data_IF_573970660220
#
_entry.id   IF_573970660220
#
_cell.length_a   1.000
_cell.length_b   1.000
_cell.length_c   1.000
_cell.angle_alpha   90.00
_cell.angle_beta   90.00
_cell.angle_gamma   90.00
#
_symmetry.space_group_name_H-M   'P 1'
#
loop_
_entity.id
_entity.type
_entity.pdbx_description
1 polymer ?
#
# COMPACT_ATOMS: atom_id res chain seq x y z
N UNK A 1 10.85 27.49 7.79
CA UNK A 1 10.82 27.54 9.00
C UNK A 1 10.60 26.20 9.23
N UNK A 2 11.43 24.80 9.14
CA UNK A 2 11.12 23.15 9.05
C UNK A 2 11.13 22.93 10.46
N UNK A 3 9.82 22.97 10.69
CA UNK A 3 9.31 21.83 11.91
C UNK A 3 10.78 20.60 11.90
N UNK A 4 11.77 20.77 13.14
CA UNK A 4 12.54 19.61 13.23
C UNK A 4 11.69 18.18 13.83
N UNK A 5 11.63 17.28 13.48
CA UNK A 5 11.37 15.90 13.67
C UNK A 5 12.51 15.49 14.84
N UNK A 6 11.53 14.78 16.00
CA UNK A 6 12.66 14.40 16.75
C UNK A 6 13.02 12.54 16.78
N UNK A 7 14.06 12.29 17.15
CA UNK A 7 14.46 11.03 16.85
C UNK A 7 14.23 9.83 17.04
N UNK A 8 14.95 8.47 16.93
CA UNK A 8 15.25 7.23 17.71
C UNK A 8 14.09 5.95 17.55
N UNK A 9 14.04 5.44 16.83
CA UNK A 9 13.89 3.83 17.18
C UNK A 9 13.31 3.34 18.16
N UNK A 10 12.45 3.71 19.09
CA UNK A 10 11.39 2.64 19.26
C UNK A 10 10.14 2.85 18.41
N UNK A 11 9.91 1.86 17.61
CA UNK A 11 8.76 2.02 17.33
C UNK A 11 7.62 1.70 17.84
N UNK A 12 6.35 1.97 18.56
CA UNK A 12 5.32 1.09 19.33
C UNK A 12 4.94 -0.03 18.50
N UNK A 13 5.10 -0.51 19.09
CA UNK A 13 4.53 -2.04 17.90
C UNK A 13 3.28 -2.75 18.81
N UNK A 14 2.93 -1.74 19.86
CA UNK A 14 1.74 -2.84 20.58
C UNK A 14 0.80 -1.70 20.25
N UNK A 15 -0.42 -2.91 20.53
CA UNK A 15 -1.89 -1.80 20.21
C UNK A 15 -2.42 -0.83 21.37
N UNK A 16 -2.10 -0.81 22.39
CA UNK A 16 -1.79 0.32 23.49
C UNK A 16 -1.00 1.21 23.42
N UNK A 17 -0.22 0.54 22.87
CA UNK A 17 0.63 2.23 22.17
C UNK A 17 0.41 2.81 20.97
N UNK A 18 -0.48 2.18 19.74
CA UNK A 18 -1.48 2.90 19.21
C UNK A 18 -2.34 3.71 19.52
N UNK A 19 -3.45 3.33 20.61
CA UNK A 19 -4.31 3.92 21.50
C UNK A 19 -3.96 5.39 21.61
N UNK A 20 -2.16 5.11 22.59
CA UNK A 20 -1.87 6.38 22.97
C UNK A 20 -1.64 7.61 21.37
N UNK A 21 -1.30 7.12 19.97
CA UNK A 21 -1.04 7.95 19.42
C UNK A 21 -2.02 8.71 18.59
N UNK A 22 -3.68 8.18 18.89
CA UNK A 22 -4.55 8.49 18.02
C UNK A 22 -4.73 10.09 18.15
N UNK A 23 -4.47 10.70 19.48
CA UNK A 23 -4.95 11.70 19.18
C UNK A 23 -3.78 12.74 18.09
N UNK A 24 -2.74 11.96 17.95
CA UNK A 24 -1.91 12.79 17.13
C UNK A 24 -1.91 12.29 16.01
N UNK A 25 -2.64 11.35 15.65
CA UNK A 25 -2.86 11.17 14.12
C UNK A 25 -4.40 12.01 13.57
N UNK A 26 -5.18 12.04 14.38
CA UNK A 26 -6.25 12.89 14.42
C UNK A 26 -6.07 14.59 14.09
N UNK A 27 -4.62 15.31 14.38
CA UNK A 27 -4.53 16.22 14.77
C UNK A 27 -3.60 16.44 13.11
N UNK A 28 -2.97 15.28 12.80
CA UNK A 28 -2.38 15.19 11.58
C UNK A 28 -3.54 15.80 10.13
N UNK A 29 -4.30 14.26 10.73
CA UNK A 29 -5.42 14.14 9.65
C UNK A 29 -5.83 15.16 9.15
N UNK A 30 -6.50 16.06 10.38
CA UNK A 30 -7.57 17.15 10.18
C UNK A 30 -6.24 18.37 9.11
N UNK A 31 -5.27 18.65 9.80
CA UNK A 31 -4.41 19.82 9.00
C UNK A 31 -4.11 18.96 8.11
N UNK A 32 -3.91 17.76 7.18
CA UNK A 32 -3.55 17.31 5.84
C UNK A 32 -4.77 17.27 5.36
N UNK A 33 -6.16 17.20 5.71
CA UNK A 33 -7.68 17.54 5.06
C UNK A 33 -7.61 18.97 4.54
N UNK A 34 -7.55 19.84 5.67
CA UNK A 34 -7.69 21.40 5.59
C UNK A 34 -6.87 22.33 4.69
N UNK A 35 -5.54 21.28 4.40
CA UNK A 35 -4.70 21.99 3.63
C UNK A 35 -4.74 21.60 1.94
N UNK A 36 -5.20 22.26 1.15
CA UNK A 36 -5.20 22.55 -0.15
C UNK A 36 -3.97 22.40 -1.06
N UNK A 37 -3.02 22.96 -0.52
CA UNK A 37 -1.38 22.72 -1.23
C UNK A 37 -0.66 21.53 -0.73
N UNK A 38 -1.15 20.79 0.29
CA UNK A 38 -0.69 19.55 0.86
C UNK A 38 -1.38 17.94 -0.07
N UNK A 39 -1.25 17.13 -1.05
CA UNK A 39 -1.71 16.47 -1.41
C UNK A 39 -0.38 14.65 -0.77
N UNK A 40 0.24 14.74 -0.32
CA UNK A 40 1.13 14.20 0.22
C UNK A 40 1.45 14.01 1.66
N UNK A 41 1.34 13.41 2.55
CA UNK A 41 1.91 13.97 3.83
C UNK A 41 2.40 12.00 4.85
N UNK A 42 4.05 12.30 4.70
CA UNK A 42 4.70 11.26 5.41
C UNK A 42 4.26 10.79 7.01
N UNK A 43 3.92 9.94 7.44
CA UNK A 43 3.13 9.78 8.64
C UNK A 43 4.11 9.06 9.36
N UNK A 44 4.65 7.94 9.28
CA UNK A 44 5.87 7.56 10.19
C UNK A 44 6.76 6.58 9.10
N UNK A 45 8.02 5.98 9.59
CA UNK A 45 8.75 5.38 9.19
C UNK A 45 8.84 4.20 10.50
N UNK A 46 9.78 2.66 10.01
CA UNK A 46 10.29 1.98 10.87
C UNK A 46 11.77 2.11 10.94
N UNK A 47 12.42 3.28 9.73
CA UNK A 47 13.70 3.41 9.98
C UNK A 47 13.95 4.95 9.97
N UNK A 48 15.48 5.34 10.63
CA UNK A 48 16.04 6.55 10.47
C UNK A 48 16.08 7.16 9.23
N UNK A 49 16.75 6.28 7.98
CA UNK A 49 17.38 6.74 7.14
C UNK A 49 15.97 7.80 6.33
N UNK A 50 16.56 8.62 5.59
CA UNK A 50 15.70 9.88 5.19
C UNK A 50 14.94 9.44 4.07
N UNK A 51 13.81 9.48 3.40
CA UNK A 51 13.15 9.15 1.80
C UNK A 51 14.10 8.96 0.69
N UNK A 52 15.14 10.00 0.61
CA UNK A 52 15.87 10.23 -0.45
C UNK A 52 16.70 8.94 -0.22
N UNK A 53 16.74 8.47 0.76
CA UNK A 53 17.84 7.19 1.27
C UNK A 53 17.46 5.50 -0.10
N UNK A 54 15.78 5.55 -0.84
CA UNK A 54 15.28 4.97 -1.58
C UNK A 54 15.88 4.70 -2.68
N UNK A 55 15.94 3.40 -3.32
CA UNK A 55 16.46 3.19 -4.89
C UNK A 55 15.44 2.75 -5.70
N UNK A 56 14.53 2.27 -5.06
CA UNK A 56 13.53 1.49 -5.44
C UNK A 56 12.25 1.42 -4.64
N UNK A 57 11.01 1.78 -4.72
CA UNK A 57 9.98 2.39 -3.82
C UNK A 57 8.94 1.24 -4.01
N UNK A 58 8.52 0.40 -3.01
CA UNK A 58 6.97 -0.44 -3.26
C UNK A 58 6.32 0.31 -2.61
N UNK A 59 4.64 0.41 -3.32
CA UNK A 59 3.92 1.14 -2.66
C UNK A 59 2.71 0.16 -2.65
N UNK A 60 2.44 -0.30 -1.71
CA UNK A 60 0.99 -0.58 -1.24
C UNK A 60 -0.53 0.32 -1.27
N UNK A 61 -0.76 0.35 -2.13
CA UNK A 61 -2.19 1.36 -1.78
C UNK A 61 -3.41 0.75 -1.46
N UNK A 62 -3.90 0.71 -0.57
CA UNK A 62 -4.89 0.67 0.07
C UNK A 62 -6.11 0.96 0.89
N UNK A 63 -6.95 0.72 1.37
CA UNK A 63 -7.80 1.32 1.98
C UNK A 63 -7.51 0.93 4.09
N UNK A 64 -7.04 -0.42 4.06
CA UNK A 64 -6.61 -1.06 4.92
C UNK A 64 -7.45 -0.91 6.44
N UNK A 65 -8.54 -1.38 5.69
CA UNK A 65 -9.90 -1.66 6.65
C UNK A 65 -10.61 -2.93 6.95
N UNK A 66 -9.41 -3.49 7.95
CA UNK A 66 -8.50 -3.50 8.16
C UNK A 66 -7.56 -3.74 7.04
N UNK A 67 -6.40 -3.71 7.41
CA UNK A 67 -4.95 -4.47 6.68
C UNK A 67 -5.21 -5.54 7.02
N UNK A 68 -5.05 -7.07 6.20
CA UNK A 68 -5.22 -8.30 6.56
C UNK A 68 -3.77 -8.99 6.49
N UNK A 69 -3.62 -10.10 6.61
CA UNK A 69 -2.37 -11.03 6.12
C UNK A 69 -2.49 -11.20 4.71
N UNK A 70 -3.29 -10.58 3.45
CA UNK A 70 -3.25 -10.42 2.18
C UNK A 70 -2.28 -9.51 2.17
N UNK A 71 -2.57 -8.25 2.72
CA UNK A 71 -1.83 -6.80 2.41
C UNK A 71 -0.14 -7.25 3.08
N UNK A 72 0.09 -7.83 4.84
CA UNK A 72 1.37 -8.25 4.62
C UNK A 72 1.95 -9.32 3.67
N UNK A 73 1.24 -10.40 3.30
CA UNK A 73 2.31 -11.24 2.50
C UNK A 73 2.87 -10.87 0.69
N UNK A 74 1.99 -9.47 0.42
CA UNK A 74 2.03 -8.19 -0.43
C UNK A 74 3.05 -7.23 0.15
N UNK A 75 3.26 -7.01 1.62
CA UNK A 75 4.25 -6.23 1.60
C UNK A 75 5.58 -6.79 1.89
N UNK A 76 5.50 -8.38 2.00
CA UNK A 76 6.93 -9.06 2.04
C UNK A 76 7.06 -9.34 0.90
N UNK A 77 6.90 -9.15 -0.37
CA UNK A 77 7.39 -10.00 -1.49
C UNK A 77 7.82 -8.66 -2.22
N UNK A 78 8.06 -7.40 -1.38
CA UNK A 78 8.99 -6.27 -1.26
C UNK A 78 10.07 -6.75 -1.37
N UNK A 79 10.64 -7.38 -0.43
CA UNK A 79 11.60 -8.18 -0.10
C UNK A 79 11.74 -8.93 -0.37
N UNK A 80 11.21 -10.45 -0.64
CA UNK A 80 11.55 -11.60 -1.25
C UNK A 80 12.40 -11.79 -2.38
N UNK A 81 12.03 -10.55 -3.58
CA UNK A 81 12.18 -10.95 -4.65
C UNK A 81 13.51 -10.72 -5.07
N UNK A 82 14.53 -11.50 -5.18
CA UNK A 82 15.82 -11.53 -5.53
C UNK A 82 16.63 -10.70 -6.64
N UNK A 83 15.35 -10.05 -7.80
CA UNK A 83 15.59 -10.04 -8.91
C UNK A 83 16.75 -8.55 -9.04
N UNK A 84 17.23 -8.25 -7.60
CA UNK A 84 18.40 -7.33 -8.28
C UNK A 84 19.29 -7.85 -9.44
N UNK A 85 19.27 -7.17 -9.97
CA UNK A 85 20.55 -7.30 -11.64
C UNK A 85 21.59 -6.77 -10.56
N UNK A 86 22.20 -7.83 -10.31
CA UNK A 86 23.74 -8.02 -9.65
C UNK A 86 24.94 -7.59 -10.44
N UNK A 87 25.20 -6.96 -11.35
CA UNK A 87 26.47 -7.32 -11.90
C UNK A 87 27.12 -7.39 -10.34
N UNK A 88 28.22 -8.60 -10.60
CA UNK A 88 29.29 -9.31 -10.52
C UNK A 88 29.96 -7.96 -9.05
N UNK A 89 29.29 -8.65 -8.02
CA UNK A 89 30.06 -7.59 -6.99
C UNK A 89 30.39 -8.33 -5.87
N UNK A 90 31.05 -8.18 -4.71
CA UNK A 90 31.60 -8.85 -3.58
C UNK A 90 30.21 -9.14 -2.87
N UNK A 91 30.24 -10.26 -2.42
CA UNK A 91 29.03 -10.75 -1.93
C UNK A 91 28.09 -10.41 0.21
N UNK A 92 29.06 -9.48 0.86
CA UNK A 92 29.22 -9.43 1.62
C UNK A 92 27.98 -8.36 2.21
N UNK A 93 28.85 -7.30 1.65
CA UNK A 93 28.03 -5.48 1.76
C UNK A 93 27.41 -4.76 1.25
N UNK A 94 27.26 -5.51 -0.03
CA UNK A 94 26.19 -5.45 -1.13
C UNK A 94 25.05 -5.33 -0.87
N UNK A 95 24.70 -6.68 -0.32
CA UNK A 95 23.54 -6.83 0.00
C UNK A 95 22.25 -6.54 1.21
N UNK A 96 23.74 -5.79 2.17
CA UNK A 96 22.60 -4.81 2.49
C UNK A 96 22.83 -3.54 2.97
N UNK A 97 23.47 -2.53 1.62
CA UNK A 97 23.39 -1.68 0.73
C UNK A 97 21.98 -1.63 -0.38
N UNK A 98 21.96 -3.06 -0.86
CA UNK A 98 20.34 -3.08 -1.61
C UNK A 98 19.46 -3.71 -1.43
N UNK A 99 19.52 -4.26 0.23
CA UNK A 99 18.19 -3.91 1.18
C UNK A 99 17.87 -2.67 1.25
N UNK A 100 18.90 -1.69 1.72
CA UNK A 100 18.69 -0.43 1.98
C UNK A 100 18.24 0.70 0.82
N UNK A 101 18.71 0.15 -0.28
CA UNK A 101 18.34 0.76 -1.34
C UNK A 101 16.29 0.31 -1.88
N UNK A 102 15.67 -0.45 -0.86
CA UNK A 102 14.44 -0.78 -1.08
C UNK A 102 13.84 -0.61 -0.07
N UNK A 103 12.77 0.38 -0.47
CA UNK A 103 11.68 0.94 0.55
C UNK A 103 10.34 0.29 0.02
N UNK A 104 9.62 0.12 1.35
CA UNK A 104 7.43 -0.18 1.31
C UNK A 104 7.41 0.88 1.65
N UNK A 105 6.15 1.50 1.28
CA UNK A 105 4.85 2.68 1.69
C UNK A 105 3.45 1.96 1.48
N UNK A 106 3.11 2.21 2.94
CA UNK A 106 2.05 1.77 3.28
C UNK A 106 0.82 2.89 2.57
N UNK A 107 0.22 3.32 1.58
CA UNK A 107 -0.18 4.39 1.20
C UNK A 107 -1.84 4.60 1.33
N UNK A 108 -2.24 5.57 2.05
CA UNK A 108 -3.60 5.20 2.39
C UNK A 108 -4.21 6.85 1.47
N UNK A 109 -5.36 6.33 0.67
CA UNK A 109 -5.54 7.58 0.09
C UNK A 109 -6.99 8.16 0.90
N UNK A 110 -7.07 9.25 1.21
CA UNK A 110 -8.01 10.04 1.56
C UNK A 110 -8.89 10.19 0.71
N UNK A 111 -9.12 10.70 -0.55
CA UNK A 111 -9.95 10.80 -1.17
C UNK A 111 -10.04 9.19 -2.38
N UNK A 112 -10.80 8.31 -2.40
CA UNK A 112 -10.95 7.48 -3.36
C UNK A 112 -12.27 7.74 -4.30
N UNK A 113 -11.52 7.15 -5.21
CA UNK A 113 -12.82 7.31 -6.42
C UNK A 113 -14.34 6.65 -6.90
N UNK A 114 -14.03 5.64 -6.02
CA UNK A 114 -15.46 4.59 -5.58
C UNK A 114 -16.20 4.26 -4.61
N UNK A 115 -15.65 4.81 -3.34
CA UNK A 115 -15.76 4.15 -2.04
C UNK A 115 -16.70 5.19 -0.80
N UNK A 116 -17.79 4.58 -0.53
CA UNK A 116 -18.90 5.61 0.21
C UNK A 116 -18.21 5.31 1.17
N UNK A 117 -19.02 5.87 2.43
CA UNK A 117 -18.31 5.64 4.14
C UNK A 117 -18.01 4.40 5.28
N UNK A 118 -16.97 4.64 5.11
CA UNK A 118 -15.68 3.72 5.98
C UNK A 118 -16.02 3.14 7.55
N UNK A 119 -16.32 2.19 7.57
CA UNK A 119 -15.96 1.68 8.68
C UNK A 119 -15.25 1.87 10.38
N UNK A 120 -13.98 1.71 9.62
CA UNK A 120 -13.18 2.07 10.70
C UNK A 120 -12.55 3.90 10.20
N UNK A 121 -12.84 4.67 11.68
CA UNK A 121 -11.91 6.15 11.05
C UNK A 121 -10.32 6.03 10.67
N UNK A 122 -9.70 7.23 10.20
CA UNK A 122 -8.34 7.42 9.61
C UNK A 122 -7.20 7.00 10.12
N UNK A 123 -8.22 7.76 11.62
CA UNK A 123 -6.69 7.73 13.10
C UNK A 123 -6.39 6.16 13.54
N UNK A 124 -7.41 5.12 13.66
CA UNK A 124 -7.69 3.85 13.76
C UNK A 124 -7.04 3.26 11.80
N UNK A 125 -6.89 3.47 11.12
CA UNK A 125 -6.23 3.19 9.83
C UNK A 125 -4.85 2.57 10.20
N UNK A 126 -4.53 4.50 10.19
CA UNK A 126 -3.19 4.79 10.83
C UNK A 126 -2.31 3.78 11.79
N UNK A 127 -3.09 3.84 12.79
CA UNK A 127 -2.37 2.98 14.14
C UNK A 127 -2.28 1.48 13.16
N UNK A 128 -3.69 0.85 12.86
CA UNK A 128 -3.11 -0.45 12.19
C UNK A 128 -2.52 -0.79 10.98
N UNK A 129 -2.16 0.15 9.92
CA UNK A 129 -1.20 0.54 9.03
C UNK A 129 0.36 0.40 10.02
N UNK A 130 0.41 0.98 10.82
CA UNK A 130 1.66 1.28 12.01
C UNK A 130 2.15 -0.17 12.43
N UNK A 131 1.57 -0.48 13.02
CA UNK A 131 1.12 -2.40 13.32
C UNK A 131 2.04 -3.15 11.84
N UNK A 132 1.09 -3.17 11.05
CA UNK A 132 1.49 -3.62 10.19
C UNK A 132 3.03 -3.21 9.32
N UNK A 133 3.11 -2.08 9.58
CA UNK A 133 4.66 -2.05 9.02
C UNK A 133 5.80 -2.43 9.53
N UNK A 134 5.16 -2.44 11.31
CA UNK A 134 6.21 -2.82 12.27
C UNK A 134 6.78 -4.45 12.01
N UNK A 135 5.26 -4.92 11.85
CA UNK A 135 5.31 -6.60 11.81
C UNK A 135 6.65 -6.85 10.28
N UNK A 136 6.36 -5.98 9.25
CA UNK A 136 6.43 -6.25 8.02
C UNK A 136 8.20 -5.73 8.31
N UNK A 137 8.78 -5.19 8.89
CA UNK A 137 10.08 -4.47 8.94
C UNK A 137 10.72 -5.67 9.71
N UNK A 138 9.88 -6.18 10.68
CA UNK A 138 10.37 -6.94 12.04
C UNK A 138 10.92 -8.82 10.71
N UNK A 139 10.02 -9.17 10.16
CA UNK A 139 9.71 -10.35 9.22
C UNK A 139 10.84 -10.24 8.54
N UNK A 140 11.31 -9.36 7.43
CA UNK A 140 11.91 -9.00 6.98
C UNK A 140 13.54 -9.56 7.52
N UNK A 141 13.81 -8.88 8.29
CA UNK A 141 14.71 -9.20 8.83
C UNK A 141 15.78 -10.90 9.39
N UNK A 142 14.04 -11.43 9.29
CA UNK A 142 14.42 -13.08 9.53
C UNK A 142 14.73 -13.97 7.57
N UNK A 143 14.61 -12.77 7.21
CA UNK A 143 13.95 -14.24 5.81
C UNK A 143 15.35 -13.22 4.93
N UNK A 144 15.84 -12.24 5.31
CA UNK A 144 17.22 -12.08 4.35
C UNK A 144 18.62 -11.51 5.41
N UNK A 145 19.10 -12.09 4.74
CA UNK A 145 20.95 -12.16 5.50
C UNK A 145 21.03 -11.06 6.68
N UNK A 146 21.42 -11.24 7.46
CA UNK A 146 20.95 -10.42 9.33
C UNK A 146 21.01 -8.87 9.26
N UNK A 147 21.32 -8.32 8.50
CA UNK A 147 22.17 -7.04 9.24
C UNK A 147 21.09 -5.62 9.05
N UNK A 148 20.19 -5.81 8.83
CA UNK A 148 19.15 -3.99 8.11
C UNK A 148 17.81 -4.77 8.58
N UNK A 149 16.55 -3.92 9.06
CA UNK A 149 15.32 -4.35 8.82
C UNK A 149 14.75 -3.74 7.90
N UNK A 150 14.05 -4.26 6.97
CA UNK A 150 13.42 -3.80 6.46
C UNK A 150 12.63 -1.96 6.47
N UNK A 151 13.06 -1.16 5.69
CA UNK A 151 12.36 -0.11 5.49
C UNK A 151 11.02 0.37 5.40
N UNK A 152 10.11 0.37 6.01
CA UNK A 152 8.49 0.71 5.81
C UNK A 152 7.91 1.96 6.63
N UNK A 153 7.27 2.73 5.40
CA UNK A 153 6.52 3.98 5.60
C UNK A 153 5.19 3.58 5.57
N UNK A 154 4.28 4.46 6.17
CA UNK A 154 3.14 5.32 6.28
C UNK A 154 2.84 6.31 5.72
N UNK A 155 1.72 6.73 4.48
CA UNK A 155 1.55 7.78 4.47
C UNK A 155 0.49 8.06 4.00
N UNK A 156 -0.09 9.24 3.72
CA UNK A 156 -1.60 9.91 3.58
C UNK A 156 -1.23 10.19 1.85
N UNK A 157 -2.12 9.91 1.43
CA UNK A 157 -2.18 11.13 -0.23
C UNK A 157 -3.84 11.57 -0.55
N UNK A 158 -3.69 12.78 -1.11
CA UNK A 158 -4.93 12.71 -1.59
C UNK A 158 -5.28 12.42 -3.08
N UNK A 159 -4.40 12.38 -3.84
CA UNK A 159 -4.23 11.78 -4.98
C UNK A 159 -5.61 10.05 -4.78
N UNK A 160 -5.83 10.25 -6.16
CA UNK A 160 -7.16 8.93 -6.14
C UNK A 160 -6.73 8.04 -7.45
N UNK A 161 -6.02 8.47 -8.43
CA UNK A 161 -4.98 8.18 -9.55
C UNK A 161 -3.84 7.76 -9.45
N UNK A 162 -3.48 6.43 -9.83
CA UNK A 162 -1.83 6.06 -9.51
C UNK A 162 -1.10 6.98 -10.52
N UNK A 163 -1.25 7.86 -11.49
CA UNK A 163 -0.27 8.58 -12.16
C UNK A 163 -0.36 9.77 -10.99
N UNK A 164 -1.07 10.50 -10.70
CA UNK A 164 -1.19 11.94 -9.76
C UNK A 164 -0.33 11.17 -8.27
N UNK A 165 -0.56 9.88 -8.00
CA UNK A 165 0.43 9.08 -6.88
C UNK A 165 1.98 9.40 -7.19
N UNK A 166 2.10 8.49 -8.70
CA UNK A 166 3.38 8.43 -8.93
C UNK A 166 4.19 9.47 -9.17
N UNK A 167 3.40 10.64 -9.84
CA UNK A 167 3.96 11.76 -9.29
C UNK A 167 4.07 12.83 -8.51
N UNK A 168 3.56 12.49 -7.09
CA UNK A 168 3.59 13.01 -6.05
C UNK A 168 4.99 12.74 -5.47
N UNK A 169 4.81 11.48 -5.42
CA UNK A 169 5.89 10.66 -4.52
C UNK A 169 7.18 10.75 -5.68
N UNK A 170 7.43 11.01 -6.82
CA UNK A 170 8.88 11.42 -7.28
C UNK A 170 9.39 12.49 -6.55
N UNK A 171 8.37 13.72 -6.21
CA UNK A 171 8.97 14.91 -4.98
C UNK A 171 9.85 14.16 -3.86
N UNK A 172 8.87 13.41 -3.20
CA UNK A 172 9.13 12.87 -1.97
C UNK A 172 10.02 11.96 -1.96
N UNK A 173 10.46 10.92 -2.78
CA UNK A 173 11.56 9.79 -2.77
C UNK A 173 12.20 10.34 -3.70
N UNK A 174 12.59 11.50 -3.98
CA UNK A 174 13.85 11.93 -4.94
C UNK A 174 14.91 11.08 -5.17
N UNK A 175 15.49 9.87 -4.46
CA UNK A 175 16.65 9.26 -4.17
C UNK A 175 15.83 7.75 -5.69
N UNK A 176 14.61 7.56 -5.25
CA UNK A 176 13.69 6.51 -6.31
C UNK A 176 14.03 6.76 -8.06
N UNK A 177 14.64 5.64 -8.33
CA UNK A 177 14.29 5.45 -10.10
C UNK A 177 13.43 4.32 -10.52
N UNK A 178 12.89 3.90 -9.63
CA UNK A 178 11.64 2.95 -9.83
C UNK A 178 10.92 2.86 -8.85
N UNK A 179 9.13 3.54 -9.05
CA UNK A 179 8.13 2.96 -8.04
C UNK A 179 7.17 1.60 -8.67
N UNK A 180 7.32 0.93 -7.82
CA UNK A 180 6.62 -0.63 -8.24
C UNK A 180 5.38 -0.72 -7.20
N UNK A 181 4.47 -0.44 -7.99
CA UNK A 181 2.79 -0.50 -7.62
C UNK A 181 2.13 -1.89 -6.96
N UNK A 182 2.22 -1.82 -5.58
CA UNK A 182 1.43 -3.53 -5.62
C UNK A 182 -0.11 -3.24 -5.65
N UNK A 183 -0.36 -4.39 -6.41
CA UNK A 183 -2.19 -4.73 -6.70
C UNK A 183 -2.67 -5.95 -6.66
N UNK A 184 -4.31 -5.95 -6.76
CA UNK A 184 -4.71 -6.63 -7.17
C UNK A 184 -4.93 -6.37 -8.87
N UNK A 185 -5.44 -7.28 -8.92
CA UNK A 185 -6.11 -7.68 -10.88
C UNK A 185 -7.23 -6.66 -10.93
N UNK A 186 -8.08 -6.22 -10.04
CA UNK A 186 -8.89 -5.50 -10.31
C UNK A 186 -8.80 -4.32 -10.33
N UNK A 187 -7.23 -3.56 -9.31
CA UNK A 187 -6.93 -2.34 -9.71
C UNK A 187 -6.36 -2.43 -10.24
N UNK A 188 -5.15 -3.77 -11.23
CA UNK A 188 -4.75 -3.32 -12.01
C UNK A 188 -5.49 -3.01 -13.47
N UNK A 189 -6.89 -3.78 -13.47
CA UNK A 189 -7.67 -3.31 -14.59
C UNK A 189 -7.95 -2.05 -14.68
N UNK A 190 -8.70 -1.03 -13.27
CA UNK A 190 -8.72 0.20 -13.12
C UNK A 190 -7.40 0.97 -13.70
N UNK A 191 -5.80 0.62 -13.26
CA UNK A 191 -4.93 1.85 -13.80
C UNK A 191 -5.33 2.05 -15.47
N UNK A 192 -5.99 0.58 -16.37
CA UNK A 192 -5.96 0.78 -17.52
C UNK A 192 -7.22 0.39 -18.21
N UNK A 193 -8.42 1.63 -17.19
CA UNK A 193 -9.75 1.94 -17.73
C UNK A 193 -9.61 3.34 -17.79
N UNK A 194 -10.15 3.58 -19.14
CA UNK A 194 -10.07 5.11 -19.77
C UNK A 194 -11.24 6.22 -18.73
N UNK A 195 -12.17 5.70 -17.94
CA UNK A 195 -12.87 5.75 -17.18
C UNK A 195 -12.20 6.88 -16.01
N UNK A 196 -11.28 6.46 -15.30
CA UNK A 196 -10.54 7.07 -14.44
C UNK A 196 -9.78 8.02 -14.70
N UNK A 197 -10.06 8.50 -16.38
CA UNK A 197 -9.17 9.90 -16.77
C UNK A 197 -10.16 10.79 -17.62
N UNK A 198 -9.75 11.67 -17.63
CA UNK A 198 -10.60 13.19 -17.77
C UNK A 198 -11.38 13.35 -18.87
N UNK A 199 -12.87 13.57 -18.78
CA UNK A 199 -14.08 12.55 -19.53
C UNK A 199 -13.75 13.45 -21.07
N UNK A 200 -13.19 14.61 -21.18
CA UNK A 200 -12.93 15.25 -22.19
C UNK A 200 -12.10 14.31 -23.28
N UNK A 201 -11.14 13.53 -22.67
CA UNK A 201 -10.05 12.92 -23.03
C UNK A 201 -10.91 11.18 -23.15
N UNK A 202 -10.89 10.80 -22.18
CA UNK A 202 -11.07 9.12 -21.72
C UNK A 202 -10.07 8.12 -22.47
N UNK A 203 -8.82 8.80 -22.46
CA UNK A 203 -7.77 8.38 -22.79
C UNK A 203 -6.28 7.92 -21.85
N UNK A 204 -5.80 6.85 -22.65
CA UNK A 204 -4.55 6.23 -21.58
C UNK A 204 -3.24 7.19 -21.50
N UNK A 205 -3.30 8.10 -22.57
CA UNK A 205 -1.79 8.78 -22.67
C UNK A 205 -1.40 9.47 -21.79
N UNK A 206 -1.89 9.77 -21.07
CA UNK A 206 -1.61 10.20 -19.32
C UNK A 206 -0.67 9.21 -18.64
N UNK A 207 -0.83 7.83 -19.33
CA UNK A 207 0.28 6.67 -18.20
C UNK A 207 1.63 6.57 -18.94
N UNK A 208 1.55 7.64 -20.05
CA UNK A 208 3.34 7.34 -20.51
C UNK A 208 3.97 7.91 -19.38
N UNK A 209 3.55 9.03 -18.86
CA UNK A 209 4.31 9.59 -17.77
C UNK A 209 4.45 8.83 -16.21
N UNK A 210 3.07 8.03 -16.41
CA UNK A 210 3.27 7.10 -15.38
C UNK A 210 4.32 5.79 -15.35
N UNK A 211 4.44 5.46 -16.62
CA UNK A 211 5.08 3.94 -17.00
C UNK A 211 7.14 4.39 -17.42
N UNK A 212 7.29 5.55 -17.38
CA UNK A 212 8.20 5.85 -17.40
C UNK A 212 9.28 5.21 -16.37
N UNK A 213 8.82 5.22 -14.83
CA UNK A 213 9.26 5.15 -13.87
C UNK A 213 8.35 4.01 -13.02
N UNK A 214 7.15 3.72 -13.53
CA UNK A 214 5.87 2.93 -12.66
C UNK A 214 6.15 1.73 -13.15
N UNK A 215 6.09 0.40 -12.58
CA UNK A 215 6.07 -0.48 -12.22
C UNK A 215 4.68 -1.33 -11.82
N UNK A 216 3.83 -1.81 -12.31
CA UNK A 216 2.59 -2.52 -11.71
C UNK A 216 3.13 -4.32 -11.17
N UNK A 217 3.62 -4.65 -10.25
CA UNK A 217 3.03 -6.22 -9.68
C UNK A 217 1.87 -6.13 -9.29
N UNK A 218 1.11 -7.52 -9.67
CA UNK A 218 0.06 -7.41 -9.64
C UNK A 218 -0.48 -9.28 -9.20
N UNK A 219 -0.79 -9.08 -7.97
CA UNK A 219 -0.93 -10.39 -7.58
C UNK A 219 -2.31 -10.97 -8.22
N UNK A 220 -1.97 -12.32 -8.18
CA UNK A 220 -2.82 -13.38 -8.47
C UNK A 220 -4.31 -13.31 -7.94
N UNK A 221 -5.70 -12.95 -8.43
CA UNK A 221 -6.78 -12.88 -7.10
C UNK A 221 -7.62 -13.50 -8.23
N UNK A 222 -8.24 -14.92 -7.53
CA UNK A 222 -9.15 -15.61 -8.32
C UNK A 222 -10.74 -15.49 -7.30
N UNK A 223 -11.60 -14.80 -8.10
CA UNK A 223 -12.86 -14.52 -7.27
C UNK A 223 -13.79 -14.59 -8.85
N UNK A 224 -14.98 -13.84 -8.09
CA UNK A 224 -16.15 -13.65 -8.80
C UNK A 224 -15.55 -11.80 -9.77
N UNK A 225 -15.87 -12.31 -11.17
CA UNK A 225 -15.88 -10.94 -11.64
C UNK A 225 -14.70 -10.94 -12.75
N UNK A 226 -13.70 -11.40 -12.74
CA UNK A 226 -12.46 -11.19 -12.97
C UNK A 226 -11.64 -12.28 -13.64
N UNK A 227 -12.46 -13.36 -13.41
CA UNK A 227 -11.53 -14.89 -13.60
C UNK A 227 -10.64 -15.43 -13.30
N UNK A 228 -10.31 -16.59 -13.45
CA UNK A 228 -9.12 -17.22 -12.86
C UNK A 228 -7.75 -16.73 -13.48
N UNK A 229 -6.36 -17.32 -13.20
CA UNK A 229 -5.13 -17.20 -13.73
C UNK A 229 -4.89 -16.93 -15.17
N UNK A 230 -5.69 -17.91 -15.83
CA UNK A 230 -6.02 -17.98 -17.42
C UNK A 230 -6.59 -16.59 -18.30
N UNK A 231 -7.70 -15.83 -17.07
CA UNK A 231 -8.67 -14.98 -17.40
C UNK A 231 -7.25 -13.79 -17.78
N UNK A 232 -6.59 -13.78 -16.39
CA UNK A 232 -6.12 -12.53 -15.89
C UNK A 232 -4.59 -12.46 -16.79
N UNK A 233 -3.63 -13.61 -17.16
CA UNK A 233 -2.73 -13.97 -18.38
C UNK A 233 -3.40 -13.04 -19.70
N UNK A 234 -4.44 -13.41 -19.98
CA UNK A 234 -5.38 -13.42 -21.44
C UNK A 234 -5.51 -12.23 -21.48
N UNK A 235 -5.82 -11.37 -20.42
CA UNK A 235 -6.18 -9.79 -20.29
C UNK A 235 -4.84 -8.92 -20.50
N UNK A 236 -3.27 -9.18 -19.80
CA UNK A 236 -2.35 -8.84 -19.93
C UNK A 236 -1.69 -9.18 -21.63
N UNK A 237 -1.76 -10.31 -21.93
CA UNK A 237 -1.47 -10.64 -23.22
C UNK A 237 -2.59 -9.78 -24.65
N UNK A 238 -3.35 -9.84 -24.11
CA UNK A 238 -4.44 -8.60 -24.82
C UNK A 238 -3.60 -6.80 -25.04
N UNK A 239 -2.91 -6.64 -23.64
CA UNK A 239 -2.54 -5.33 -23.49
C UNK A 239 -0.99 -5.04 -24.66
N UNK A 240 -0.33 -6.27 -24.36
CA UNK A 240 0.69 -6.62 -25.45
C UNK A 240 0.11 -6.83 -26.55
N UNK A 241 -0.92 -7.38 -27.08
CA UNK A 241 -1.46 -7.46 -28.44
C UNK A 241 -2.12 -6.00 -29.17
N UNK A 242 -2.18 -5.16 -28.62
CA UNK A 242 -2.52 -3.34 -28.59
C UNK A 242 -4.32 -3.69 -28.33
N UNK A 243 -4.74 -4.22 -27.80
CA UNK A 243 -5.81 -4.13 -27.37
C UNK A 243 -6.59 -2.72 -27.08
N UNK A 244 -5.85 -2.00 -26.73
CA UNK A 244 -6.12 -0.24 -25.82
C UNK A 244 -5.59 0.60 -26.70
N UNK A 245 -4.90 -0.14 -27.89
CA UNK A 245 -4.49 1.17 -28.66
C UNK A 245 -5.43 2.22 -29.22
N UNK A 246 -6.47 1.94 -29.26
CA UNK A 246 -7.61 2.85 -29.87
C UNK A 246 -7.94 3.95 -28.70
N UNK A 247 -7.91 3.53 -27.29
CA UNK A 247 -7.90 4.64 -26.18
C UNK A 247 -6.40 5.36 -26.12
N UNK A 248 -4.88 5.39 -26.74
CA UNK A 248 -4.19 5.83 -26.41
C UNK A 248 -3.53 4.46 -25.65
N UNK A 249 -4.01 3.67 -25.20
CA UNK A 249 -3.03 2.48 -24.58
C UNK A 249 -1.88 1.67 -25.27
N UNK A 250 -0.67 1.76 -25.02
CA UNK A 250 1.01 1.21 -25.54
C UNK A 250 0.88 -0.31 -24.83
N UNK A 251 1.66 -0.97 -26.32
CA UNK A 251 1.50 -2.16 -26.38
C UNK A 251 2.99 -2.35 -25.09
N UNK A 252 3.97 -1.61 -25.35
CA UNK A 252 5.15 -1.96 -24.01
C UNK A 252 5.09 -1.49 -22.81
N UNK A 253 3.87 -1.40 -22.13
CA UNK A 253 3.36 -0.95 -20.91
C UNK A 253 3.03 -2.41 -20.57
N UNK A 254 2.54 -3.68 -21.45
CA UNK A 254 2.77 -4.84 -20.83
C UNK A 254 4.22 -5.08 -20.10
N UNK A 255 4.93 -5.06 -20.72
CA UNK A 255 6.61 -4.96 -20.26
C UNK A 255 6.47 -4.55 -18.87
N UNK A 256 6.05 -3.50 -17.91
CA UNK A 256 5.71 -3.26 -16.92
C UNK A 256 4.76 -3.19 -15.85
N UNK A 257 4.59 -4.53 -16.12
CA UNK A 257 2.84 -5.18 -15.44
C UNK A 257 3.91 -6.53 -15.16
N UNK A 258 3.89 -7.08 -13.81
CA UNK A 258 4.42 -8.78 -13.87
C UNK A 258 3.27 -9.06 -12.96
N UNK A 259 2.82 -10.42 -13.37
CA UNK A 259 2.24 -11.00 -12.21
C UNK A 259 2.97 -11.67 -11.24
N UNK A 260 2.56 -11.63 -9.53
CA UNK A 260 3.29 -11.93 -8.55
C UNK A 260 2.25 -13.16 -7.96
N UNK A 261 2.82 -14.32 -7.53
CA UNK A 261 2.04 -15.48 -6.91
C UNK A 261 1.65 -15.35 -5.55
N UNK A 262 0.47 -15.15 -5.16
CA UNK A 262 -0.15 -15.20 -3.70
C UNK A 262 -0.53 -16.80 -3.39
N UNK A 263 0.97 -17.40 -2.46
CA UNK A 263 0.65 -18.51 -1.98
C UNK A 263 -0.08 -19.22 -0.85
N UNK A 264 -1.39 -18.25 -0.74
CA UNK A 264 -2.64 -18.37 -0.16
C UNK A 264 -3.71 -18.75 -1.32
N UNK A 265 -3.74 -20.28 -1.43
CA UNK A 265 -5.03 -20.32 -2.29
C UNK A 265 -6.28 -20.11 -1.34
N UNK A 266 -6.55 -18.98 -0.38
CA UNK A 266 -7.57 -18.30 0.13
C UNK A 266 -7.89 -16.93 -0.19
N UNK A 267 -9.07 -16.55 -0.73
CA UNK A 267 -9.30 -15.10 -0.85
C UNK A 267 -9.54 -14.40 0.55
N UNK A 268 -8.23 -13.59 0.70
CA UNK A 268 -8.60 -13.10 2.13
C UNK A 268 -8.87 -11.58 1.76
N UNK A 269 -10.10 -10.99 1.97
CA UNK A 269 -10.68 -9.64 2.35
C UNK A 269 -10.85 -8.83 2.91
N UNK A 270 -10.57 -7.67 3.39
CA UNK A 270 -10.91 -6.68 4.75
C UNK A 270 -12.77 -6.86 4.40
N UNK A 271 -13.20 -7.35 3.65
CA UNK A 271 -15.07 -7.63 3.62
C UNK A 271 -14.87 -8.86 4.87
N UNK A 272 -14.65 -9.73 4.41
CA UNK A 272 -14.42 -10.73 5.21
C UNK A 272 -14.19 -10.78 6.88
N UNK A 273 -13.31 -9.53 7.04
CA UNK A 273 -12.79 -9.81 8.06
C UNK A 273 -14.08 -9.16 9.22
N UNK A 274 -14.76 -7.95 8.70
CA UNK A 274 -15.74 -7.23 9.08
C UNK A 274 -16.63 -7.96 9.59
N UNK A 275 -17.22 -9.21 8.35
CA UNK A 275 -18.12 -9.99 8.97
C UNK A 275 -17.98 -10.92 9.96
N UNK A 276 -16.65 -11.03 10.08
CA UNK A 276 -15.92 -12.35 11.21
C UNK A 276 -15.68 -11.79 12.36
N UNK A 277 -15.61 -10.63 12.32
CA UNK A 277 -15.57 -9.45 13.68
C UNK A 277 -17.29 -9.06 14.27
N UNK A 278 -18.28 -9.03 13.07
CA UNK A 278 -20.01 -9.05 13.86
C UNK A 278 -20.30 -10.57 13.87
N UNK A 279 -19.43 -11.43 13.51
CA UNK A 279 -19.93 -13.20 14.04
C UNK A 279 -19.30 -13.54 15.17
N UNK A 280 -18.62 -12.48 15.50
CA UNK A 280 -17.67 -13.05 16.85
C UNK A 280 -16.71 -14.53 16.41
N UNK A 281 -16.70 -14.71 15.38
CA UNK A 281 -15.88 -15.51 14.48
C UNK A 281 -13.53 -15.66 14.78
N UNK A 282 -13.34 -15.56 16.18
CA UNK A 282 -12.58 -15.95 16.54
C UNK A 282 -11.31 -16.55 15.48
N UNK A 283 -12.13 -17.37 14.95
CA UNK A 283 -10.73 -18.28 14.21
C UNK A 283 -10.24 -17.85 13.02
N UNK A 284 -11.51 -17.32 12.31
CA UNK A 284 -11.67 -16.38 11.12
C UNK A 284 -10.98 -15.33 11.16
N UNK A 285 -10.74 -14.82 11.98
CA UNK A 285 -9.90 -13.29 12.29
C UNK A 285 -8.92 -13.93 12.80
N UNK A 286 -8.33 -15.23 13.30
CA UNK A 286 -6.82 -15.25 13.22
C UNK A 286 -6.06 -15.61 11.99
N UNK A 287 -7.18 -16.36 11.30
CA UNK A 287 -6.79 -16.90 9.76
C UNK A 287 -6.72 -15.10 8.64
N UNK A 288 -7.27 -14.48 9.12
CA UNK A 288 -7.52 -13.45 8.22
C UNK A 288 -6.33 -11.98 8.51
N UNK A 289 -6.08 -11.97 9.81
CA UNK A 289 -5.24 -10.56 10.38
C UNK A 289 -4.22 -11.33 11.08
N UNK A 290 -3.08 -10.23 11.35
CA UNK A 290 -1.99 -10.61 11.78
C UNK A 290 -1.73 -10.27 13.45
N UNK A 291 -1.20 -10.21 14.49
CA UNK A 291 -1.25 -10.74 15.81
C UNK A 291 -2.10 -9.70 16.35
N UNK A 292 -1.41 -8.07 16.20
CA UNK A 292 -1.19 -7.12 16.56
C UNK A 292 -2.51 -6.39 15.98
N UNK A 293 -2.79 -7.05 14.76
CA UNK A 293 -3.60 -5.88 13.93
C UNK A 293 -5.02 -6.35 14.50
N UNK A 294 -5.16 -8.28 14.77
CA UNK A 294 -6.39 -8.60 15.17
C UNK A 294 -6.57 -8.01 17.08
N UNK A 295 -5.68 -8.10 17.68
CA UNK A 295 -5.88 -7.35 19.27
C UNK A 295 -6.16 -6.11 19.39
N UNK A 296 -5.43 -5.39 18.70
CA UNK A 296 -6.32 -3.91 17.76
C UNK A 296 -7.79 -3.56 17.99
N UNK A 297 -7.83 -4.76 16.96
CA UNK A 297 -9.45 -4.68 16.13
C UNK A 297 -10.41 -4.93 17.63
N UNK A 298 -9.88 -5.88 18.17
CA UNK A 298 -11.00 -6.58 18.88
C UNK A 298 -11.33 -5.93 20.67
N UNK A 299 -9.68 -4.80 21.02
CA UNK A 299 -9.40 -3.82 21.95
C UNK A 299 -9.95 -2.93 21.53
N UNK A 300 -10.46 -2.23 20.42
CA UNK A 300 -10.95 -0.86 20.24
C UNK A 300 -12.34 -0.96 19.93
N UNK A 301 -12.55 -2.52 19.82
CA UNK A 301 -14.03 -2.49 19.21
C UNK A 301 -14.27 -2.32 17.88
N UNK A 302 -13.67 -1.92 16.91
CA UNK A 302 -14.11 -1.65 15.39
C UNK A 302 -14.78 -2.92 14.97
N UNK A 303 -15.94 -2.22 13.63
CA UNK A 303 -16.42 -3.03 13.03
C UNK A 303 -17.67 -4.53 13.91
N UNK A 304 -17.66 -3.69 15.50
CA UNK A 304 -19.36 -4.07 15.17
C UNK A 304 -20.70 -3.68 15.37
N UNK A 305 -20.37 -2.28 14.89
CA UNK A 305 -21.20 -1.59 14.29
C UNK A 305 -21.89 -1.21 12.68
N UNK A 306 -23.13 -1.40 12.59
CA UNK A 306 -23.58 -0.85 11.24
C UNK A 306 -23.55 0.27 10.34
N UNK A 307 -22.64 1.36 11.43
CA UNK A 307 -21.90 2.94 10.97
C UNK A 307 -23.52 3.76 11.42
N UNK A 308 -22.67 4.52 12.24
CA UNK A 308 -23.09 6.29 12.13
C UNK A 308 -23.86 6.59 13.16
N UNK A 309 -23.02 8.32 13.79
CA UNK A 309 -23.52 8.37 15.17
C UNK A 309 -22.08 8.98 15.80
N UNK A 310 -21.05 9.60 15.77
CA UNK A 310 -21.58 11.49 15.40
C UNK A 310 -22.61 11.85 16.82
N UNK A 311 -21.57 11.58 17.84
CA UNK A 311 -21.93 12.96 18.93
C UNK A 311 -21.56 14.21 18.40
N UNK A 312 -22.51 15.09 18.20
CA UNK A 312 -22.59 16.43 17.92
C UNK A 312 -21.21 17.01 18.44
N UNK A 313 -20.71 18.07 17.55
CA UNK A 313 -20.21 19.44 17.90
C UNK A 313 -21.73 20.02 17.53
N UNK A 314 -21.74 20.38 18.83
CA UNK A 314 -23.04 21.65 19.33
C UNK A 314 -21.40 22.52 19.52
N UNK A 315 -21.71 24.24 19.08
CA UNK A 315 -21.53 25.11 18.40
C UNK A 315 -20.42 25.48 18.86
#
# INVERSE_FOLDING_TARGET
>A
MTSASPASADTPSTPAAMTTLLPSFRATLRAFTASPATAFQHIRSTTAAPLSAAKQLFVLDSSFNPPTKAHFRIALSAFNDSTATTTNTTAGSAAAAAAAEKRLLLLLATNNADKAPKPAPFDDRLAMMTLLSSEVSALSSTCTSPTTPAAVDVALTKHARFLDKASALRSEYTGAHEFVFLTGFDTLVRIFDPRYYPEAEHRLDGLSAFFERGVVWCMFREGEGYGGRREQEAWLDGLRGGKLEGVGGRREWAGRVRFIENDAGEVVSSTKVREAVKGGNGEVLEALLTKSVREYVLERGLYLDDGGGGAGFDH
#
